data_IF_459082703674
#
_entry.id   IF_459082703674
#
_cell.length_a   1.000
_cell.length_b   1.000
_cell.length_c   1.000
_cell.angle_alpha   90.00
_cell.angle_beta   90.00
_cell.angle_gamma   90.00
#
_symmetry.space_group_name_H-M   'P 1'
#
loop_
_entity.id
_entity.type
_entity.pdbx_description
1 polymer ?
#
# COMPACT_ATOMS: atom_id res chain seq x y z
N UNK A 1 24.90 1.81 -0.02
CA UNK A 1 24.25 1.75 -1.12
C UNK A 1 24.07 2.96 -1.69
N UNK A 2 24.01 2.97 -3.43
CA UNK A 2 23.03 4.59 -4.11
C UNK A 2 21.95 3.94 -3.88
N UNK A 3 20.85 4.54 -3.74
CA UNK A 3 19.18 3.88 -3.93
C UNK A 3 18.46 5.29 -4.64
N UNK A 4 17.65 5.03 -5.58
CA UNK A 4 16.93 6.41 -5.80
C UNK A 4 15.53 5.61 -5.76
N UNK A 5 14.47 6.65 -5.29
CA UNK A 5 13.51 6.02 -4.78
C UNK A 5 11.89 7.16 -5.81
N UNK A 6 11.71 6.44 -6.35
CA UNK A 6 10.10 7.16 -6.98
C UNK A 6 9.16 7.02 -6.02
N UNK A 7 8.08 8.02 -5.65
CA UNK A 7 7.42 8.01 -4.38
C UNK A 7 7.76 8.25 -3.12
N UNK A 8 9.05 8.80 -3.03
CA UNK A 8 9.70 9.27 -1.51
C UNK A 8 9.10 10.27 -1.10
N UNK A 9 8.04 10.80 -1.14
CA UNK A 9 7.30 11.78 -0.52
C UNK A 9 5.97 11.08 -0.23
N UNK A 10 5.94 9.95 -0.76
CA UNK A 10 4.25 8.97 -0.37
C UNK A 10 4.49 8.55 1.29
N UNK A 11 3.64 7.64 1.65
CA UNK A 11 3.82 6.35 2.95
C UNK A 11 4.98 5.35 3.14
N UNK A 12 4.98 5.29 1.82
CA UNK A 12 6.04 3.77 2.20
C UNK A 12 7.21 4.19 1.74
N UNK A 13 7.21 5.19 0.61
CA UNK A 13 8.53 5.80 -0.17
C UNK A 13 9.42 6.33 1.21
N UNK A 14 8.64 7.20 2.02
CA UNK A 14 9.18 8.19 3.16
C UNK A 14 9.33 7.54 4.13
N UNK A 15 9.07 6.13 4.71
CA UNK A 15 9.31 5.84 5.62
C UNK A 15 10.61 4.32 4.85
N UNK A 16 10.88 4.24 4.09
CA UNK A 16 12.07 3.90 3.51
C UNK A 16 13.10 4.73 3.71
N UNK A 17 12.56 5.91 2.77
CA UNK A 17 13.89 6.82 2.37
C UNK A 17 14.50 7.11 3.89
N UNK A 18 13.83 7.41 4.93
CA UNK A 18 14.23 8.06 6.11
C UNK A 18 14.79 6.70 6.78
N UNK A 19 14.69 5.41 6.62
CA UNK A 19 15.26 4.01 7.20
C UNK A 19 16.62 3.50 6.21
N UNK A 20 16.86 4.06 5.12
CA UNK A 20 17.78 3.82 4.29
C UNK A 20 19.17 4.88 4.45
N UNK A 21 18.04 6.42 5.12
CA UNK A 21 19.51 7.56 5.37
C UNK A 21 19.76 7.04 6.79
N UNK A 22 19.17 6.58 7.27
CA UNK A 22 19.62 6.48 8.77
C UNK A 22 20.32 4.50 8.97
N UNK A 23 20.85 4.41 8.16
CA UNK A 23 21.80 3.10 7.78
C UNK A 23 22.69 3.70 7.36
N UNK A 24 22.96 5.03 6.43
CA UNK A 24 24.23 5.75 6.30
C UNK A 24 24.38 5.29 4.24
N UNK A 25 23.09 5.22 3.80
CA UNK A 25 22.89 4.72 2.57
C UNK A 25 22.43 6.36 1.86
N UNK A 26 23.31 6.28 0.59
CA UNK A 26 22.89 7.78 -0.52
C UNK A 26 21.46 7.24 -1.23
N UNK A 27 20.76 8.32 -0.83
CA UNK A 27 19.15 8.02 -1.25
C UNK A 27 19.05 9.55 -2.22
N UNK A 28 18.44 9.19 -2.83
CA UNK A 28 17.89 10.31 -4.17
C UNK A 28 16.59 9.79 -4.51
N UNK A 29 15.39 10.88 -4.42
CA UNK A 29 13.95 10.71 -4.07
C UNK A 29 13.26 11.35 -5.48
N UNK A 30 12.63 10.91 -5.98
CA UNK A 30 11.94 11.63 -7.14
C UNK A 30 10.89 13.03 -6.88
N UNK A 31 10.69 13.86 -6.70
CA UNK A 31 9.90 15.18 -6.19
C UNK A 31 8.83 15.91 -7.07
N UNK A 32 7.49 15.53 -7.73
CA UNK A 32 7.09 16.41 -8.54
C UNK A 32 6.29 17.53 -8.03
N UNK A 33 6.78 18.06 -6.71
CA UNK A 33 6.11 19.41 -6.54
C UNK A 33 6.83 20.16 -5.25
N UNK A 34 6.62 20.87 -5.15
CA UNK A 34 7.66 21.83 -3.75
C UNK A 34 7.40 20.97 -2.52
N UNK A 35 6.25 20.83 -2.34
CA UNK A 35 5.72 20.22 -0.67
C UNK A 35 6.50 18.51 -1.03
N UNK A 36 6.58 17.92 -2.23
CA UNK A 36 7.21 16.45 -2.14
C UNK A 36 8.79 16.89 -2.03
N UNK A 37 9.34 17.46 -2.51
CA UNK A 37 10.48 18.34 -2.26
C UNK A 37 10.90 18.60 -0.79
N UNK A 38 10.28 19.10 0.14
CA UNK A 38 9.92 19.35 1.32
C UNK A 38 10.34 18.49 2.49
N UNK A 39 9.66 17.06 2.01
CA UNK A 39 9.20 16.33 2.74
C UNK A 39 10.24 15.18 2.09
N UNK A 40 11.29 15.24 1.28
CA UNK A 40 12.31 14.58 0.57
C UNK A 40 13.36 15.16 1.55
N UNK A 41 13.74 16.27 1.61
CA UNK A 41 14.77 17.19 2.33
C UNK A 41 14.62 16.80 3.87
N UNK A 42 13.55 17.17 4.33
CA UNK A 42 13.47 16.34 5.65
C UNK A 42 13.52 15.23 5.77
N UNK A 43 14.30 14.18 5.10
CA UNK A 43 14.76 12.65 4.89
C UNK A 43 16.13 12.66 5.13
N UNK A 44 16.39 13.77 5.08
CA UNK A 44 18.22 13.93 4.40
C UNK A 44 18.48 13.35 3.57
N UNK A 45 17.15 12.91 2.73
CA UNK A 45 17.74 12.52 1.07
C UNK A 45 17.82 13.86 -0.04
N UNK A 46 18.06 13.28 -0.89
CA UNK A 46 18.35 14.39 -2.49
C UNK A 46 17.67 14.31 -3.26
N UNK A 47 16.76 15.63 -3.03
CA UNK A 47 15.24 16.07 -3.94
C UNK A 47 15.81 16.05 -5.63
N UNK A 48 15.30 14.97 -6.24
CA UNK A 48 15.20 14.97 -7.85
C UNK A 48 13.75 15.50 -8.47
N UNK A 49 14.05 16.22 -9.36
CA UNK A 49 12.70 17.29 -9.76
C UNK A 49 12.21 16.32 -10.92
N UNK A 50 11.00 15.87 -10.90
CA UNK A 50 10.53 15.53 -11.72
C UNK A 50 8.98 14.67 -11.26
N UNK A 51 8.55 14.81 -12.68
CA UNK A 51 6.89 13.73 -12.29
C UNK A 51 7.21 12.26 -13.25
N UNK A 52 6.73 10.98 -12.92
CA UNK A 52 6.65 9.89 -13.64
C UNK A 52 6.06 9.56 -14.53
N UNK A 53 4.66 10.57 -14.84
CA UNK A 53 3.75 10.55 -15.66
C UNK A 53 4.72 11.42 -16.90
N UNK A 54 5.56 11.58 -17.02
CA UNK A 54 6.78 12.56 -18.27
C UNK A 54 7.93 12.22 -18.21
N UNK A 55 8.33 12.16 -19.18
CA UNK A 55 9.71 11.83 -19.64
C UNK A 55 10.56 13.00 -19.65
N UNK A 56 11.82 12.62 -18.80
CA UNK A 56 12.88 14.03 -18.26
C UNK A 56 14.09 13.50 -18.12
N UNK A 57 15.03 14.78 -17.62
CA UNK A 57 16.53 14.21 -16.55
C UNK A 57 16.50 13.27 -15.73
N UNK A 58 15.52 13.45 -14.68
CA UNK A 58 15.06 12.53 -14.00
C UNK A 58 15.47 11.01 -13.79
N UNK A 59 15.09 10.61 -15.16
CA UNK A 59 15.30 9.38 -15.77
C UNK A 59 16.95 9.03 -15.83
N UNK A 60 17.66 10.16 -16.15
CA UNK A 60 19.58 10.27 -16.08
C UNK A 60 19.54 9.77 -14.04
N UNK A 61 19.15 10.71 -13.82
CA UNK A 61 19.21 10.65 -12.22
C UNK A 61 19.04 9.07 -11.53
N UNK A 62 18.01 8.77 -12.37
CA UNK A 62 17.78 7.10 -11.92
C UNK A 62 18.57 6.55 -11.77
N UNK A 63 19.41 6.26 -13.07
CA UNK A 63 20.39 5.14 -13.09
C UNK A 63 21.84 5.56 -11.99
N UNK A 64 21.92 6.78 -11.51
CA UNK A 64 22.69 6.74 -10.11
C UNK A 64 23.41 5.86 -9.37
N UNK A 65 21.42 5.12 -8.97
CA UNK A 65 21.33 4.26 -7.70
C UNK A 65 22.02 2.61 -8.27
N UNK A 66 22.63 2.31 -7.35
CA UNK A 66 22.96 0.94 -7.26
C UNK A 66 21.44 0.06 -7.15
N UNK A 67 20.72 0.63 -6.72
CA UNK A 67 19.11 0.14 -6.74
C UNK A 67 18.06 1.36 -6.84
N UNK A 68 17.52 0.95 -7.43
CA UNK A 68 15.96 1.89 -7.84
C UNK A 68 14.93 1.46 -7.00
N UNK A 69 13.99 1.85 -6.59
CA UNK A 69 12.45 1.47 -5.93
C UNK A 69 11.85 1.86 -6.38
N UNK A 70 10.67 1.57 -7.11
CA UNK A 70 9.97 2.03 -7.57
C UNK A 70 8.32 1.91 -6.97
N UNK A 71 8.47 3.08 -5.79
CA UNK A 71 7.21 3.09 -4.93
C UNK A 71 5.99 4.04 -5.38
N UNK A 72 5.93 5.16 -6.77
CA UNK A 72 5.20 5.68 -7.35
C UNK A 72 4.28 5.42 -7.39
N UNK A 73 3.04 5.16 -7.07
CA UNK A 73 1.85 4.39 -7.62
C UNK A 73 0.52 5.65 -7.03
N UNK A 74 -0.50 5.47 -8.04
CA UNK A 74 -1.63 5.97 -7.81
C UNK A 74 -2.49 5.13 -6.63
N UNK A 75 -2.86 5.17 -5.62
CA UNK A 75 -3.34 4.00 -4.57
C UNK A 75 -4.73 4.38 -4.51
N UNK A 76 -5.92 3.70 -4.52
CA UNK A 76 -7.42 4.75 -4.49
C UNK A 76 -8.43 2.97 -4.88
N UNK A 77 -9.31 3.20 -4.12
CA UNK A 77 -10.78 2.15 -4.54
C UNK A 77 -11.86 3.04 -5.22
N UNK A 78 -11.24 4.13 -5.94
CA UNK A 78 -12.40 5.04 -6.43
C UNK A 78 -11.23 6.39 -7.62
N UNK A 79 -12.14 6.55 -8.40
CA UNK A 79 -11.25 6.99 -9.48
C UNK A 79 -11.34 6.80 -11.35
N UNK A 80 -11.22 7.32 -12.28
CA UNK A 80 -10.83 7.58 -13.21
C UNK A 80 -9.90 6.74 -13.72
N UNK A 81 -10.27 5.37 -14.94
CA UNK A 81 -9.29 4.53 -15.35
C UNK A 81 -8.04 4.95 -15.59
N UNK A 82 -8.36 6.30 -16.50
CA UNK A 82 -7.07 6.78 -17.04
C UNK A 82 -5.98 7.45 -16.24
N UNK A 83 -6.62 7.89 -15.04
CA UNK A 83 -5.46 8.30 -13.97
C UNK A 83 -4.66 7.43 -13.52
N UNK A 84 -5.44 6.32 -13.33
CA UNK A 84 -4.62 4.88 -12.80
C UNK A 84 -3.54 4.48 -13.51
N UNK A 85 -3.81 4.28 -14.99
CA UNK A 85 -3.07 3.92 -16.05
C UNK A 85 -2.19 5.41 -16.22
N UNK A 86 -2.07 6.63 -16.32
CA UNK A 86 -1.35 7.54 -16.67
C UNK A 86 -0.35 7.17 -15.71
N UNK A 87 -0.38 7.02 -14.00
CA UNK A 87 0.55 7.12 -13.08
C UNK A 87 1.33 5.85 -12.97
N UNK A 88 0.25 4.75 -12.97
CA UNK A 88 0.59 3.37 -12.76
C UNK A 88 1.29 2.28 -14.04
N UNK A 89 0.66 3.00 -14.84
CA UNK A 89 0.88 1.88 -16.33
C UNK A 89 2.32 2.88 -17.30
N UNK A 90 1.74 4.11 -17.29
CA UNK A 90 2.54 5.08 -18.41
C UNK A 90 3.63 5.52 -17.42
N UNK A 91 4.05 5.85 -16.14
CA UNK A 91 4.90 6.09 -15.04
C UNK A 91 5.88 5.02 -14.69
N UNK A 92 5.04 3.96 -14.84
CA UNK A 92 6.24 2.48 -15.09
C UNK A 92 6.91 2.44 -16.26
N UNK A 93 6.36 2.80 -17.61
CA UNK A 93 6.94 2.39 -18.67
C UNK A 93 7.89 3.36 -18.91
N UNK A 94 7.63 4.52 -18.10
CA UNK A 94 8.98 6.33 -18.09
C UNK A 94 10.24 5.69 -17.53
N UNK A 95 10.07 5.38 -16.13
CA UNK A 95 11.30 5.06 -15.43
C UNK A 95 11.84 3.56 -16.20
N UNK A 96 11.30 2.39 -16.89
CA UNK A 96 11.52 1.45 -16.91
C UNK A 96 12.26 1.97 -18.51
N UNK A 97 12.26 2.88 -19.46
CA UNK A 97 12.67 3.15 -20.54
C UNK A 97 14.02 4.02 -20.01
N UNK A 98 13.92 4.36 -18.77
CA UNK A 98 15.37 5.41 -18.21
C UNK A 98 16.42 4.56 -17.58
N UNK A 99 15.88 3.13 -17.41
CA UNK A 99 16.80 2.17 -16.92
C UNK A 99 17.36 1.39 -18.02
N UNK A 100 16.87 1.53 -19.25
CA UNK A 100 17.32 0.55 -20.74
C UNK A 100 18.81 0.40 -20.18
N UNK A 101 19.60 -0.78 -20.48
CA UNK A 101 21.25 -1.44 -20.33
C UNK A 101 21.86 -0.48 -19.18
N UNK A 102 20.59 -0.40 -18.38
CA UNK A 102 21.40 -0.22 -16.50
C UNK A 102 21.34 -1.37 -15.87
N UNK A 103 22.25 -2.11 -15.11
CA UNK A 103 22.83 -2.80 -14.38
C UNK A 103 22.94 -3.03 -12.97
N UNK A 104 21.78 -1.97 -12.32
CA UNK A 104 21.61 -2.26 -11.23
C UNK A 104 20.56 -3.11 -10.92
N UNK A 105 19.65 -3.10 -9.58
CA UNK A 105 18.57 -4.00 -9.45
C UNK A 105 17.34 -2.86 -9.17
N UNK A 106 16.38 -2.96 -9.86
CA UNK A 106 15.00 -2.50 -10.08
C UNK A 106 14.25 -3.24 -9.19
N UNK A 107 13.37 -2.87 -8.18
CA UNK A 107 12.53 -2.64 -7.29
C UNK A 107 11.39 -2.24 -7.26
N UNK A 108 9.89 -3.05 -8.19
CA UNK A 108 8.84 -2.87 -8.08
C UNK A 108 8.11 -2.81 -7.58
N UNK A 109 7.09 -1.92 -6.18
CA UNK A 109 6.48 -2.35 -5.13
C UNK A 109 5.13 -2.61 -5.86
N UNK A 110 4.55 -3.54 -5.75
CA UNK A 110 3.48 -4.20 -6.65
C UNK A 110 2.31 -4.19 -5.43
N UNK A 111 1.23 -4.76 -5.43
CA UNK A 111 0.13 -5.02 -4.35
C UNK A 111 -0.26 -6.54 -4.93
N UNK A 112 -0.67 -7.00 -3.51
CA UNK A 112 -1.65 -7.91 -3.38
C UNK A 112 -3.55 -7.91 -4.46
N UNK A 113 -3.13 -7.12 -4.44
CA UNK A 113 -4.21 -6.59 -5.27
C UNK A 113 -4.28 -6.79 -6.94
N UNK A 114 -3.50 -7.31 -7.71
CA UNK A 114 -3.03 -8.14 -8.83
C UNK A 114 -4.29 -9.34 -8.98
N UNK A 115 -3.84 -9.72 -7.59
CA UNK A 115 -5.52 -11.03 -7.86
C UNK A 115 -6.82 -10.68 -7.34
N UNK A 116 -7.30 -9.44 -7.75
CA UNK A 116 -8.64 -8.64 -8.17
C UNK A 116 -9.50 -9.03 -6.38
N UNK A 117 -8.91 -10.04 -5.36
CA UNK A 117 -9.72 -9.92 -4.34
C UNK A 117 -10.81 -11.00 -4.11
N UNK A 118 -10.13 -12.47 -5.11
CA UNK A 118 -11.52 -13.32 -5.08
C UNK A 118 -11.13 -14.00 -4.46
N UNK A 119 -11.59 -14.61 -3.76
CA UNK A 119 -11.31 -15.70 -1.90
C UNK A 119 -10.57 -16.97 -2.69
N UNK A 120 -9.58 -17.22 -2.27
CA UNK A 120 -8.52 -17.97 -2.33
C UNK A 120 -7.10 -18.08 -1.97
N UNK A 121 -6.39 -18.85 -2.03
CA UNK A 121 -4.76 -19.06 -1.41
C UNK A 121 -3.90 -18.70 -2.19
N UNK A 122 -3.49 -17.35 -2.37
CA UNK A 122 -2.50 -17.03 -3.24
C UNK A 122 -0.79 -17.15 -2.72
N UNK A 123 0.14 -17.81 -3.40
CA UNK A 123 1.23 -17.53 -3.39
C UNK A 123 2.25 -16.57 -4.13
N UNK A 124 3.77 -16.37 -4.03
CA UNK A 124 4.29 -15.26 -4.80
C UNK A 124 4.43 -15.94 -6.07
N UNK A 125 4.13 -16.99 -6.57
CA UNK A 125 4.13 -17.57 -8.41
C UNK A 125 2.66 -17.36 -9.11
N UNK A 126 1.60 -17.31 -7.65
CA UNK A 126 0.00 -16.71 -8.21
C UNK A 126 0.20 -16.28 -9.73
N UNK A 127 -0.32 -15.95 -10.98
CA UNK A 127 -0.35 -15.18 -11.67
C UNK A 127 -1.68 -14.73 -11.02
N UNK A 128 -1.17 -12.70 -12.06
CA UNK A 128 -2.09 -11.99 -11.39
C UNK A 128 -3.81 -12.23 -12.60
N UNK A 129 -4.71 -11.36 -11.63
CA UNK A 129 -6.23 -12.15 -12.47
C UNK A 129 -6.77 -10.83 -11.64
N UNK A 130 -6.68 -9.95 -12.15
CA UNK A 130 -7.54 -8.51 -11.74
C UNK A 130 -8.93 -8.61 -11.75
N UNK A 131 -9.82 -7.95 -11.45
CA UNK A 131 -11.23 -8.00 -11.55
C UNK A 131 -11.59 -7.28 -12.10
N UNK A 132 -11.16 -6.41 -12.96
CA UNK A 132 -11.45 -5.07 -13.93
C UNK A 132 -12.06 -3.76 -12.86
N UNK A 133 -11.49 -3.45 -11.78
CA UNK A 133 -11.04 -2.44 -11.19
C UNK A 133 -9.76 -1.85 -11.33
N UNK A 134 -9.92 -0.22 -11.69
CA UNK A 134 -8.89 0.13 -12.48
C UNK A 134 -7.37 0.00 -11.78
N UNK A 135 -7.61 0.61 -10.49
CA UNK A 135 -6.41 0.05 -8.90
C UNK A 135 -5.64 -1.35 -9.48
N UNK A 136 -6.52 -2.61 -9.57
CA UNK A 136 -6.04 -3.61 -9.73
C UNK A 136 -5.22 -4.25 -11.35
N UNK A 137 -6.15 -3.93 -11.64
CA UNK A 137 -5.97 -4.18 -13.36
C UNK A 137 -4.59 -2.78 -13.77
N UNK A 138 -4.24 -1.33 -13.23
CA UNK A 138 -2.94 -0.91 -14.00
C UNK A 138 -2.20 -1.43 -13.27
N UNK A 139 -2.20 -2.16 -12.03
CA UNK A 139 -0.89 -2.89 -11.22
C UNK A 139 -0.69 -4.27 -11.71
N UNK A 140 -1.40 -4.97 -12.26
CA UNK A 140 -1.06 -6.27 -12.93
C UNK A 140 -0.69 -5.88 -14.28
N UNK A 141 -1.05 -4.63 -14.87
CA UNK A 141 -0.51 -3.97 -16.30
C UNK A 141 0.87 -3.44 -15.91
N UNK A 142 1.03 -3.12 -14.82
CA UNK A 142 2.64 -2.48 -14.71
C UNK A 142 3.87 -3.56 -14.36
N UNK A 143 2.86 -4.94 -13.55
CA UNK A 143 3.58 -6.06 -13.45
C UNK A 143 4.07 -6.36 -15.03
N UNK A 144 3.11 -6.82 -15.66
CA UNK A 144 3.89 -7.17 -17.28
C UNK A 144 4.53 -6.48 -18.08
N UNK A 145 4.46 -4.96 -17.61
CA UNK A 145 5.94 -4.15 -18.43
C UNK A 145 7.06 -4.75 -17.76
N UNK A 146 7.22 -4.91 -16.46
CA UNK A 146 8.24 -5.46 -15.52
C UNK A 146 8.45 -6.74 -16.51
N UNK A 147 7.97 -7.74 -16.66
CA UNK A 147 8.34 -8.83 -16.86
C UNK A 147 8.42 -8.52 -18.18
N UNK A 148 8.26 -7.99 -19.01
CA UNK A 148 8.58 -7.52 -20.19
C UNK A 148 10.32 -7.47 -20.49
N UNK A 149 10.51 -6.23 -19.42
CA UNK A 149 11.77 -5.51 -19.40
C UNK A 149 12.89 -6.38 -18.85
N UNK A 150 12.28 -7.29 -17.72
CA UNK A 150 12.95 -8.79 -17.43
C UNK A 150 13.25 -9.49 -18.65
N UNK A 151 12.64 -9.38 -20.03
CA UNK A 151 12.96 -10.67 -20.50
C UNK A 151 13.76 -9.50 -21.71
N UNK A 152 14.26 -8.31 -21.58
CA UNK A 152 15.22 -7.87 -22.27
C UNK A 152 16.44 -7.43 -20.91
N UNK A 153 16.56 -7.98 -20.11
CA UNK A 153 17.81 -7.98 -19.36
C UNK A 153 17.87 -7.15 -17.94
N UNK A 154 16.71 -6.82 -17.71
CA UNK A 154 16.72 -5.92 -16.54
C UNK A 154 16.90 -6.83 -15.38
N UNK A 155 17.50 -6.27 -14.71
CA UNK A 155 17.71 -7.06 -13.16
C UNK A 155 16.27 -6.04 -12.77
N UNK A 156 15.26 -7.23 -12.05
CA UNK A 156 14.26 -7.02 -11.48
C UNK A 156 13.50 -8.15 -10.64
N UNK A 157 13.07 -6.97 -9.33
CA UNK A 157 12.19 -8.12 -8.56
C UNK A 157 10.96 -6.98 -8.71
N UNK A 158 10.05 -7.97 -8.40
CA UNK A 158 8.47 -7.81 -7.78
C UNK A 158 8.09 -7.78 -6.70
N UNK A 159 7.59 -6.72 -5.90
CA UNK A 159 6.80 -6.95 -4.42
C UNK A 159 5.48 -6.88 -4.12
N UNK A 160 4.72 -7.71 -4.33
CA UNK A 160 3.47 -7.59 -3.61
C UNK A 160 3.27 -7.36 -2.42
N UNK A 161 2.73 -6.33 -2.02
CA UNK A 161 2.65 -5.73 -0.43
C UNK A 161 0.97 -5.92 -0.46
N UNK A 162 0.72 -5.92 1.25
CA UNK A 162 -0.58 -6.47 1.35
C UNK A 162 -1.14 -4.86 2.19
N UNK A 163 -2.00 -4.63 2.43
CA UNK A 163 -2.41 -3.43 3.00
C UNK A 163 -1.66 -2.96 4.12
N UNK A 164 -0.91 -1.27 4.17
CA UNK A 164 -0.29 -1.04 5.30
C UNK A 164 -0.47 -0.11 6.13
N UNK A 165 -0.45 -0.64 7.28
CA UNK A 165 -1.02 0.60 8.45
C UNK A 165 0.49 0.92 9.11
N UNK A 166 0.23 2.47 9.76
CA UNK A 166 1.30 2.34 10.97
C UNK A 166 1.70 3.81 10.87
N UNK A 167 2.01 4.76 11.54
CA UNK A 167 2.35 6.17 11.67
C UNK A 167 2.19 6.53 10.75
N UNK A 168 1.97 7.88 9.76
CA UNK A 168 1.58 8.47 8.74
C UNK A 168 0.74 7.57 8.29
N UNK A 169 -0.26 6.95 8.00
CA UNK A 169 -1.09 6.06 7.16
C UNK A 169 -2.16 7.04 6.78
N UNK A 170 -2.43 7.65 5.57
CA UNK A 170 -3.44 8.27 5.16
C UNK A 170 -4.77 7.26 4.93
N UNK A 171 -5.29 6.24 5.27
CA UNK A 171 -6.38 5.49 4.78
C UNK A 171 -6.73 4.83 5.89
N UNK A 172 -6.45 3.58 6.68
CA UNK A 172 -7.00 3.01 7.34
C UNK A 172 -7.73 3.59 8.64
N UNK A 173 -6.51 4.70 9.12
CA UNK A 173 -7.38 5.30 10.71
C UNK A 173 -7.95 6.26 10.51
N UNK A 174 -8.18 7.17 9.17
CA UNK A 174 -9.02 7.75 8.87
C UNK A 174 -10.24 7.75 8.95
N UNK A 175 -10.28 6.67 7.81
CA UNK A 175 -11.78 5.78 7.62
C UNK A 175 -12.35 5.47 8.99
N UNK A 176 -11.82 4.33 9.19
CA UNK A 176 -12.07 3.87 10.61
C UNK A 176 -12.78 4.69 12.15
N UNK A 177 -12.09 5.88 12.11
CA UNK A 177 -12.75 6.88 13.01
C UNK A 177 -13.60 7.32 12.81
N UNK A 178 -13.75 7.69 11.29
CA UNK A 178 -15.60 7.92 10.40
C UNK A 178 -16.57 7.03 11.03
N UNK A 179 -16.05 6.10 10.84
CA UNK A 179 -17.23 5.00 11.65
C UNK A 179 -17.53 4.53 13.00
N UNK A 180 -16.24 4.95 13.44
CA UNK A 180 -15.92 5.34 15.18
C UNK A 180 -17.02 6.36 15.72
N UNK A 181 -16.81 6.90 14.95
CA UNK A 181 -17.83 8.57 15.28
C UNK A 181 -18.99 8.84 15.09
N UNK A 182 -19.68 7.16 14.55
CA UNK A 182 -21.18 7.28 14.23
C UNK A 182 -22.02 6.52 15.11
N UNK A 183 -20.99 5.59 16.15
CA UNK A 183 -21.37 4.59 17.16
C UNK A 183 -21.70 3.53 16.57
N UNK A 184 -21.32 3.48 15.34
CA UNK A 184 -21.33 2.10 14.48
C UNK A 184 -20.84 1.77 13.58
N UNK A 185 -20.07 0.60 13.72
CA UNK A 185 -19.32 -0.22 12.56
C UNK A 185 -19.65 -1.42 11.77
N UNK A 186 -19.68 -0.78 10.74
CA UNK A 186 -20.42 -2.44 9.60
C UNK A 186 -18.68 -2.91 9.05
N UNK A 187 -19.13 -4.13 9.31
CA UNK A 187 -17.66 -5.44 9.19
C UNK A 187 -18.63 -6.08 8.05
N UNK A 188 -18.17 -6.13 6.49
CA UNK A 188 -18.56 -7.07 5.76
C UNK A 188 -18.10 -8.51 5.94
N UNK A 189 -19.57 -9.32 5.83
CA UNK A 189 -19.39 -10.46 6.31
C UNK A 189 -19.76 -10.50 7.90
N UNK A 190 -19.27 -11.90 8.37
CA UNK A 190 -18.94 -12.15 9.71
C UNK A 190 -17.42 -11.63 10.46
N UNK A 191 -16.88 -10.77 9.75
CA UNK A 191 -15.40 -10.40 9.88
C UNK A 191 -14.23 -11.42 10.28
N UNK A 192 -14.53 -12.77 10.27
CA UNK A 192 -13.86 -13.80 10.49
C UNK A 192 -12.78 -14.47 9.22
N UNK A 193 -12.53 -12.84 8.09
CA UNK A 193 -11.74 -13.58 7.00
C UNK A 193 -10.54 -12.86 7.23
N UNK A 194 -9.56 -12.87 7.10
CA UNK A 194 -8.32 -12.03 7.26
C UNK A 194 -8.12 -10.78 6.91
N UNK A 195 -7.54 -9.96 7.94
CA UNK A 195 -8.03 -8.57 7.64
C UNK A 195 -6.64 -8.00 6.51
N UNK A 196 -5.50 -8.66 5.87
CA UNK A 196 -4.19 -8.90 5.10
C UNK A 196 -3.60 -7.69 5.29
N UNK A 197 -3.56 -7.03 6.51
CA UNK A 197 -2.89 -5.67 6.87
C UNK A 197 -1.38 -5.95 7.57
N UNK A 198 -0.54 -5.09 6.97
CA UNK A 198 0.82 -5.39 7.37
C UNK A 198 1.52 -3.93 8.17
N UNK A 199 2.40 -4.55 9.41
CA UNK A 199 2.61 -3.10 9.72
C UNK A 199 3.76 -2.34 8.99
N UNK A 200 4.09 -1.04 8.96
CA UNK A 200 4.99 0.14 7.62
C UNK A 200 6.15 -0.47 8.23
N UNK A 201 6.94 -0.53 9.67
CA UNK A 201 7.87 -1.16 10.17
C UNK A 201 8.43 -2.99 9.01
N UNK A 202 7.72 -3.63 9.08
CA UNK A 202 8.01 -4.69 8.54
C UNK A 202 7.92 -4.52 7.27
N UNK A 203 6.92 -4.03 6.39
CA UNK A 203 7.77 -3.57 4.90
C UNK A 203 9.04 -3.01 4.47
N UNK A 204 9.33 -2.05 5.63
CA UNK A 204 10.52 -1.54 5.08
C UNK A 204 11.41 -2.25 5.06
N UNK A 205 11.40 -3.23 6.37
CA UNK A 205 12.54 -4.25 6.46
C UNK A 205 12.13 -5.41 5.41
N UNK A 206 11.67 -5.80 5.04
CA UNK A 206 11.48 -6.89 3.68
C UNK A 206 11.83 -5.80 2.33
N UNK A 207 11.84 -4.56 2.33
CA UNK A 207 12.18 -4.01 0.96
C UNK A 207 13.44 -3.45 1.44
N UNK A 208 14.39 -3.22 2.53
CA UNK A 208 15.78 -3.31 2.58
C UNK A 208 16.58 -4.29 2.41
N UNK A 209 15.85 -5.75 2.77
CA UNK A 209 16.50 -7.14 2.45
C UNK A 209 16.64 -7.35 1.41
N UNK A 210 15.42 -6.97 0.54
CA UNK A 210 15.51 -7.26 -1.16
C UNK A 210 16.82 -6.16 -1.69
N UNK A 211 16.83 -5.19 -1.31
CA UNK A 211 17.54 -4.43 -1.91
C UNK A 211 19.36 -4.52 -1.40
N UNK A 212 19.51 -5.20 -0.49
CA UNK A 212 20.77 -5.26 -0.23
C UNK A 212 21.06 -7.18 -1.05
N UNK A 213 20.05 -7.60 -0.76
CA UNK A 213 20.43 -8.80 -1.53
C UNK A 213 20.94 -8.72 -3.27
N UNK A 214 21.79 -9.92 -4.27
CA UNK A 214 21.84 -9.75 -5.31
C UNK A 214 20.57 -10.50 -5.48
N UNK A 215 19.86 -9.78 -6.77
CA UNK A 215 18.99 -9.82 -7.65
C UNK A 215 18.82 -10.90 -8.39
N UNK A 216 17.28 -11.38 -8.20
CA UNK A 216 17.27 -12.94 -9.15
C UNK A 216 16.01 -12.51 -9.68
N UNK A 217 15.94 -12.19 -11.19
CA UNK A 217 15.43 -11.73 -11.94
C UNK A 217 13.86 -12.16 -12.12
N UNK A 218 12.95 -11.65 -12.18
CA UNK A 218 11.76 -12.07 -11.98
C UNK A 218 11.44 -12.36 -10.72
N UNK A 219 12.42 -12.54 -9.45
CA UNK A 219 11.94 -13.37 -8.58
C UNK A 219 10.55 -12.31 -7.88
N UNK A 220 9.61 -12.68 -7.40
CA UNK A 220 8.47 -12.20 -6.77
C UNK A 220 8.57 -12.46 -5.22
N UNK A 221 8.30 -11.66 -4.62
CA UNK A 221 8.37 -11.34 -3.13
C UNK A 221 6.86 -10.83 -2.98
N UNK A 222 5.82 -11.59 -1.54
CA UNK A 222 4.85 -11.08 -0.45
C UNK A 222 5.13 -10.80 0.43
N UNK A 223 5.09 -9.07 0.66
CA UNK A 223 5.25 -8.66 1.81
C UNK A 223 3.67 -8.64 2.52
N UNK A 224 3.43 -9.99 3.66
CA UNK A 224 2.07 -9.54 4.43
C UNK A 224 2.36 -10.20 5.63
N UNK A 225 1.68 -10.16 6.36
CA UNK A 225 1.15 -10.90 8.00
C UNK A 225 0.51 -12.41 7.67
N UNK A 226 1.12 -13.59 7.61
CA UNK A 226 1.05 -14.62 7.45
C UNK A 226 -0.05 -15.15 8.13
N UNK A 227 0.55 -14.54 9.86
CA UNK A 227 -0.83 -14.40 10.97
C UNK A 227 -1.51 -13.55 11.34
N UNK A 228 -2.17 -12.84 9.88
CA UNK A 228 -2.76 -11.58 10.34
C UNK A 228 -4.20 -11.99 11.06
N UNK A 229 -4.57 -11.53 12.40
CA UNK A 229 -5.82 -11.52 12.43
C UNK A 229 -6.90 -11.06 11.51
N UNK A 230 -8.20 -11.92 11.96
CA UNK A 230 -9.11 -11.25 11.00
C UNK A 230 -9.89 -9.80 11.31
N UNK A 231 -10.89 -9.19 10.49
CA UNK A 231 -11.62 -8.05 10.50
C UNK A 231 -11.94 -7.48 11.72
N UNK A 232 -12.51 -8.74 12.05
CA UNK A 232 -12.99 -8.25 14.11
C UNK A 232 -12.24 -8.35 15.15
N UNK A 233 -11.13 -9.09 14.64
CA UNK A 233 -10.25 -8.32 16.35
C UNK A 233 -9.46 -7.38 15.99
N UNK A 234 -9.39 -7.23 14.65
CA UNK A 234 -8.41 -5.65 13.94
C UNK A 234 -9.78 -4.55 14.91
N UNK A 235 -10.72 -4.66 14.42
CA UNK A 235 -11.91 -3.29 14.67
C UNK A 235 -11.51 -3.68 16.11
N UNK A 236 -11.64 -4.76 16.71
CA UNK A 236 -11.63 -4.49 18.41
C UNK A 236 -10.63 -4.02 19.14
N UNK A 237 -9.12 -4.58 18.47
CA UNK A 237 -7.66 -4.04 19.33
C UNK A 237 -7.71 -2.31 18.85
N UNK A 238 -8.12 -1.60 17.64
CA UNK A 238 -8.62 -0.26 17.78
C UNK A 238 -9.53 0.50 18.64
N UNK A 239 -10.48 -0.41 18.64
CA UNK A 239 -11.55 0.42 19.71
C UNK A 239 -10.91 0.20 21.11
N UNK A 240 -10.59 -1.00 21.85
CA UNK A 240 -9.38 -0.71 22.37
C UNK A 240 -8.41 0.11 22.91
N UNK A 241 -7.90 0.36 21.77
CA UNK A 241 -6.62 1.39 21.49
C UNK A 241 -6.92 2.83 21.56
N UNK A 242 -8.30 3.00 21.30
CA UNK A 242 -8.72 4.28 21.46
C UNK A 242 -9.76 4.54 22.59
N UNK A 243 -9.94 3.30 23.90
CA UNK A 243 -11.00 3.50 24.47
C UNK A 243 -12.46 3.40 24.28
N UNK A 244 -12.32 3.15 23.18
CA UNK A 244 -14.05 3.48 22.72
C UNK A 244 -14.60 2.49 22.76
N UNK A 245 -16.05 2.28 23.26
CA UNK A 245 -17.40 1.39 23.09
C UNK A 245 -17.98 1.37 21.49
N UNK A 246 -18.04 0.81 20.63
CA UNK A 246 -19.16 0.97 19.32
C UNK A 246 -19.46 -0.64 18.59
N UNK A 247 -20.88 0.18 18.46
CA UNK A 247 -21.66 -1.50 17.94
C UNK A 247 -21.49 -1.57 16.57
N UNK A 248 -20.76 -3.12 16.75
CA UNK A 248 -20.59 -3.86 15.37
C UNK A 248 -21.28 -4.36 14.55
N UNK A 249 -21.32 -4.32 13.69
CA UNK A 249 -22.33 -4.78 13.32
C UNK A 249 -22.21 -5.64 11.86
N UNK A 250 -22.04 -6.65 11.63
CA UNK A 250 -21.96 -8.02 10.48
C UNK A 250 -22.99 -7.11 9.39
N UNK A 251 -22.81 -6.71 8.17
CA UNK A 251 -23.83 -6.69 7.24
C UNK A 251 -22.74 -8.04 6.01
N UNK A 252 -24.20 -8.16 5.50
CA UNK A 252 -23.86 -9.41 4.13
C UNK A 252 -23.45 -9.12 2.94
N UNK A 253 -22.32 -9.39 2.48
CA UNK A 253 -21.67 -9.48 1.50
C UNK A 253 -22.30 -9.32 0.25
N UNK A 254 -23.73 -9.57 -0.34
CA UNK A 254 -24.05 -9.26 -1.06
C UNK A 254 -25.21 -7.67 -0.99
N UNK A 255 -25.34 -7.74 0.30
CA UNK A 255 -26.15 -5.96 0.94
C UNK A 255 -25.18 -5.06 0.60
N UNK A 256 -24.09 -5.52 1.08
CA UNK A 256 -22.74 -4.22 0.99
C UNK A 256 -22.16 -3.84 -0.63
N UNK A 257 -22.34 -5.32 -1.57
CA UNK A 257 -22.36 -4.98 -2.73
C UNK A 257 -22.91 -3.42 -2.95
N UNK A 258 -25.05 -4.66 -3.01
CA UNK A 258 -25.51 -3.50 -3.76
C UNK A 258 -25.88 -2.33 -3.25
N UNK A 259 -25.23 -1.91 -2.11
CA UNK A 259 -24.78 -0.58 -1.35
C UNK A 259 -24.07 0.29 -2.12
N UNK A 260 -22.77 -0.67 -2.00
CA UNK A 260 -21.65 0.24 -2.70
C UNK A 260 -21.88 0.00 -4.30
N UNK A 261 -22.54 0.06 -5.27
CA UNK A 261 -22.93 -0.53 -6.50
C UNK A 261 -23.91 0.26 -6.54
N UNK A 262 -24.96 1.08 -5.66
CA UNK A 262 -26.04 2.11 -5.81
C UNK A 262 -24.69 3.69 -5.49
N UNK A 263 -24.10 3.33 -4.47
CA UNK A 263 -23.35 4.59 -4.41
C UNK A 263 -22.22 5.04 -5.18
N UNK A 264 -21.59 4.22 -6.13
CA UNK A 264 -20.50 4.11 -7.22
C UNK A 264 -21.88 5.19 -8.56
N UNK A 265 -22.76 4.43 -8.68
CA UNK A 265 -23.62 4.95 -9.66
C UNK A 265 -23.65 6.62 -9.29
N UNK A 266 -24.59 6.76 -8.25
CA UNK A 266 -25.04 8.01 -7.89
C UNK A 266 -23.68 8.89 -7.42
N UNK A 267 -22.63 8.41 -7.47
CA UNK A 267 -21.07 9.14 -7.36
C UNK A 267 -20.82 9.46 -8.64
N UNK A 268 -20.88 8.95 -9.26
CA UNK A 268 -20.69 8.88 -11.03
C UNK A 268 -21.52 10.45 -11.43
N UNK A 269 -22.73 10.16 -11.58
CA UNK A 269 -23.64 11.25 -11.66
C UNK A 269 -23.17 12.62 -11.02
N UNK A 270 -22.73 12.50 -9.63
CA UNK A 270 -22.65 13.93 -8.50
C UNK A 270 -21.70 14.23 -8.58
N UNK A 271 -19.95 13.42 -9.72
CA UNK A 271 -18.85 13.79 -9.69
C UNK A 271 -18.53 13.65 -8.57
N UNK A 272 -18.68 12.65 -7.26
CA UNK A 272 -18.82 12.77 -5.92
C UNK A 272 -17.68 11.70 -5.63
N UNK A 273 -16.86 11.56 -4.76
CA UNK A 273 -16.28 9.85 -4.02
C UNK A 273 -17.54 9.02 -3.44
N UNK A 274 -17.75 8.54 -3.33
CA UNK A 274 -18.74 7.35 -3.26
C UNK A 274 -18.05 6.90 -1.12
N UNK A 275 -18.64 6.78 -0.62
CA UNK A 275 -18.10 6.47 1.18
C UNK A 275 -17.50 4.64 1.17
N UNK A 276 -18.68 4.21 0.05
CA UNK A 276 -18.38 2.58 0.20
C UNK A 276 -18.30 2.28 -1.64
N UNK A 277 -16.73 1.66 -1.92
CA UNK A 277 -17.15 0.45 -3.10
C UNK A 277 -16.97 -0.65 -3.24
N UNK A 278 -17.19 -0.71 -3.97
CA UNK A 278 -17.32 -2.12 -4.60
C UNK A 278 -15.53 -3.07 -4.41
N UNK A 279 -14.94 -2.22 -4.62
CA UNK A 279 -13.46 -2.46 -4.12
C UNK A 279 -13.19 -3.11 -3.04
N UNK A 280 -13.56 -2.24 -1.93
CA UNK A 280 -13.55 -1.81 -0.38
C UNK A 280 -14.38 -3.16 0.23
N UNK A 281 -15.36 -3.52 -0.35
CA UNK A 281 -16.37 -4.86 -0.12
C UNK A 281 -15.66 -5.78 -0.30
N UNK A 282 -15.21 -5.99 -1.39
CA UNK A 282 -14.27 -7.14 -1.75
C UNK A 282 -12.95 -7.28 -1.27
N UNK A 283 -12.33 -6.63 -1.13
CA UNK A 283 -11.21 -6.42 0.14
C UNK A 283 -11.31 -6.52 1.07
N UNK A 284 -12.11 -6.21 1.91
CA UNK A 284 -12.68 -6.65 3.43
C UNK A 284 -13.31 -7.92 3.63
N UNK A 285 -14.36 -8.14 3.00
CA UNK A 285 -14.82 -9.29 2.86
C UNK A 285 -15.05 -10.24 2.27
N UNK A 286 -14.03 -10.55 1.47
CA UNK A 286 -13.67 -11.90 1.03
C UNK A 286 -12.57 -12.64 1.67
N UNK A 287 -12.71 -14.03 1.46
CA UNK A 287 -11.43 -14.43 2.48
C UNK A 287 -10.02 -14.96 1.47
N UNK A 288 -8.70 -13.82 1.23
CA UNK A 288 -8.20 -14.05 0.26
C UNK A 288 -7.06 -14.21 1.44
N UNK A 289 -6.18 -15.45 1.20
CA UNK A 289 -4.98 -15.95 2.44
C UNK A 289 -3.64 -15.65 0.92
N UNK A 290 -2.57 -14.64 1.59
CA UNK A 290 -1.45 -15.00 0.68
C UNK A 290 -0.45 -15.16 1.64
N UNK A 291 0.13 -16.43 0.85
CA UNK A 291 1.42 -17.37 1.80
C UNK A 291 2.34 -16.25 1.45
N UNK A 292 3.79 -16.09 2.42
CA UNK A 292 5.14 -15.65 2.51
C UNK A 292 6.11 -16.27 2.73
N UNK A 293 5.65 -17.56 2.22
CA UNK A 293 6.53 -18.53 2.38
C UNK A 293 7.99 -18.60 1.77
N UNK A 294 8.02 -18.31 0.35
CA UNK A 294 8.91 -18.09 -0.35
C UNK A 294 9.68 -17.09 0.23
N UNK A 295 9.39 -15.77 0.05
CA UNK A 295 9.81 -14.86 0.80
C UNK A 295 10.14 -15.09 1.78
N UNK A 296 10.10 -15.73 2.76
CA UNK A 296 10.48 -16.17 4.32
C UNK A 296 11.65 -16.62 4.23
N UNK A 297 11.53 -17.79 2.99
CA UNK A 297 12.86 -18.75 2.86
C UNK A 297 14.02 -18.61 2.44
N UNK A 298 13.72 -17.46 1.34
CA UNK A 298 14.83 -16.38 0.56
C UNK A 298 15.02 -15.24 1.11
N UNK A 299 14.40 -14.55 1.81
CA UNK A 299 15.06 -13.68 2.72
C UNK A 299 15.47 -13.43 4.05
N UNK A 300 14.67 -14.89 4.93
CA UNK A 300 15.13 -14.83 6.20
C UNK A 300 13.92 -13.74 6.76
N UNK A 301 13.16 -13.08 6.03
CA UNK A 301 12.13 -12.38 6.52
C UNK A 301 10.76 -12.86 6.84
N UNK A 302 10.46 -11.85 8.52
CA UNK A 302 8.87 -12.31 8.83
C UNK A 302 8.91 -10.99 9.23
N UNK A 303 7.31 -10.74 9.24
CA UNK A 303 6.67 -9.83 10.42
C UNK A 303 7.29 -9.64 11.94
N UNK A 304 7.96 -8.67 12.44
CA UNK A 304 8.17 -9.27 13.59
C UNK A 304 7.12 -7.51 14.92
N UNK A 305 6.38 -6.92 14.23
CA UNK A 305 5.55 -6.13 14.55
C UNK A 305 3.88 -7.06 14.88
N UNK A 306 3.62 -7.11 16.43
CA UNK A 306 2.55 -7.89 16.58
C UNK A 306 1.47 -6.87 16.20
N UNK A 307 0.54 -7.07 15.36
CA UNK A 307 -0.95 -6.61 14.78
C UNK A 307 -1.74 -5.21 16.31
N UNK A 308 -1.62 -6.29 17.33
CA UNK A 308 -2.19 -5.35 18.63
C UNK A 308 -0.99 -4.06 18.79
N UNK A 309 0.32 -4.50 19.11
CA UNK A 309 1.09 -2.93 19.06
C UNK A 309 1.21 -2.10 18.03
N UNK A 310 0.87 -3.01 16.45
CA UNK A 310 1.40 -1.95 15.51
C UNK A 310 -0.26 -1.08 15.53
N UNK A 311 -0.94 -1.47 15.78
CA UNK A 311 -2.56 -0.85 16.27
C UNK A 311 -2.34 0.43 17.06
N UNK A 312 -1.73 -0.16 18.33
CA UNK A 312 -1.55 0.61 19.37
C UNK A 312 -0.87 2.25 18.79
N UNK A 313 0.24 1.76 18.45
CA UNK A 313 1.36 2.67 17.99
C UNK A 313 0.54 3.74 17.24
N UNK A 314 0.41 3.62 15.85
CA UNK A 314 -0.63 3.78 15.04
C UNK A 314 -1.43 5.13 15.52
N UNK A 315 -2.47 4.73 16.63
CA UNK A 315 -3.45 5.30 17.33
C UNK A 315 -2.70 6.05 18.25
N UNK A 316 -1.87 5.94 18.87
CA UNK A 316 -0.91 7.22 19.40
C UNK A 316 0.01 8.38 18.86
N UNK A 317 0.08 8.06 17.63
CA UNK A 317 0.51 8.84 16.60
C UNK A 317 -0.23 9.29 16.26
N UNK A 318 -1.79 9.23 15.72
CA UNK A 318 -2.78 10.28 15.37
C UNK A 318 -3.52 10.95 16.46
N UNK A 319 -3.39 10.06 18.14
CA UNK A 319 -4.02 11.36 18.73
C UNK A 319 -2.89 13.00 19.15
N UNK A 320 -1.34 12.48 18.49
CA UNK A 320 -0.67 13.19 18.77
C UNK A 320 -1.11 14.55 17.80
N UNK A 321 -1.35 13.74 16.39
CA UNK A 321 -1.33 14.94 15.68
C UNK A 321 -2.68 15.34 15.35
N UNK A 322 -3.78 14.87 15.59
CA UNK A 322 -4.89 15.33 15.69
C UNK A 322 -5.58 15.41 17.04
N UNK A 323 -4.99 16.44 17.88
CA UNK A 323 -5.72 16.84 19.01
C UNK A 323 -7.45 17.54 19.24
N UNK A 324 -7.86 18.04 18.47
CA UNK A 324 -9.28 18.44 18.18
C UNK A 324 -9.95 17.26 17.32
N UNK A 325 -9.51 16.38 17.01
CA UNK A 325 -10.07 15.78 16.43
C UNK A 325 -10.84 14.11 17.57
N UNK A 326 -10.57 14.36 18.45
CA UNK A 326 -10.95 13.31 19.43
C UNK A 326 -12.52 12.91 19.62
N UNK A 327 -12.50 11.88 19.78
CA UNK A 327 -13.83 10.89 19.91
C UNK A 327 -14.46 12.12 21.05
N UNK A 328 -15.61 12.47 21.14
CA UNK A 328 -16.18 12.53 22.28
C UNK A 328 -16.72 11.22 22.93
N UNK A 329 -16.49 11.69 24.57
CA UNK A 329 -16.34 10.58 25.73
C UNK A 329 -17.13 10.47 25.99
N UNK A 330 -18.95 10.94 25.42
CA UNK A 330 -19.91 11.23 26.22
C UNK A 330 -20.80 9.59 26.29
N UNK A 331 -20.26 9.56 27.20
CA UNK A 331 -21.59 7.85 27.65
C UNK A 331 -22.90 8.18 27.07
N UNK A 332 -23.76 7.25 26.16
CA UNK A 332 -24.70 7.15 26.08
C UNK A 332 -25.30 6.81 27.22
N UNK A 333 -26.19 7.85 27.87
CA UNK A 333 -27.10 7.98 28.70
C UNK A 333 -28.77 7.00 28.22
N UNK A 334 -28.31 5.84 29.01
CA UNK A 334 -29.43 5.01 28.79
C UNK A 334 -30.68 5.58 29.39
N UNK A 335 -31.81 6.09 28.84
CA UNK A 335 -33.03 6.06 29.55
C UNK A 335 -34.44 5.19 28.37
#
# INVERSE_FOLDING_TARGET
MRVFVTGGSGFIGNALVRRLRREGHEVRALARSERAKAMVIETDAIPVRGDITQPGSWQDEARFGDVVVHAAALVSDWGPRREFYRVNVDGTKNILDGLKKWDGHFIHISSIAVHGFRPGAYTETSPASPDRHPYCDSKAEAERLVDMAIKEGLQASLVRIAGVYGPGDPHFIARFLDQVRSGRIFIVGKGDQPSNLIYIDDIIEGLILIAKRKCEPGQRYVLSHPSAPDVLSMVQYALKGLKLRARVQPVPIWIAVAVASLQEIRSHLAKSRPSLTRYAVKAMGNRCVFSTEVTAQKLGWSPKMSVQEGVARTISWYRKISPSRRPSTTPAQHS
#
